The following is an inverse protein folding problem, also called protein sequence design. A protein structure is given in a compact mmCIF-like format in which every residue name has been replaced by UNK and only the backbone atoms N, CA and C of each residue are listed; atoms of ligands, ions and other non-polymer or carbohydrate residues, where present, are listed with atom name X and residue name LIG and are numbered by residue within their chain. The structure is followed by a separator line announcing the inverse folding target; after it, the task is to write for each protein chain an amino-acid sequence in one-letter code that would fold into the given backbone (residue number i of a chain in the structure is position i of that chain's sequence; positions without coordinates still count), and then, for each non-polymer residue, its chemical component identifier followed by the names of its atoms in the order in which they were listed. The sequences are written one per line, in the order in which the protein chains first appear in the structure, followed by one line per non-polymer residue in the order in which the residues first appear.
data_IF_075878337586
#
_entry.id   IF_075878337586
#
_cell.length_a   1.000
_cell.length_b   1.000
_cell.length_c   1.000
_cell.angle_alpha   90.00
_cell.angle_beta   90.00
_cell.angle_gamma   90.00
#
_symmetry.space_group_name_H-M   'P 1'
#
loop_
_entity.id
_entity.type
_entity.pdbx_description
1 polymer ?
#
# COMPACT_ATOMS: atom_id res chain seq x y z
N UNK A 1 10.16 -11.78 -22.28
CA UNK A 1 8.83 -11.66 -21.28
C UNK A 1 9.92 -11.82 -20.02
N UNK A 2 10.32 -12.49 -19.17
CA UNK A 2 11.19 -12.50 -17.86
C UNK A 2 11.98 -10.89 -17.77
N UNK A 3 13.19 -10.65 -19.16
CA UNK A 3 14.15 -9.90 -19.23
C UNK A 3 12.84 -8.56 -19.04
N UNK A 4 11.97 -8.23 -20.04
CA UNK A 4 11.53 -7.16 -19.93
C UNK A 4 10.55 -6.69 -18.99
N UNK A 5 10.50 -7.60 -17.93
CA UNK A 5 9.58 -7.37 -17.11
C UNK A 5 10.57 -6.90 -15.42
N UNK A 6 11.65 -7.76 -15.43
CA UNK A 6 12.99 -7.21 -14.58
C UNK A 6 13.02 -5.66 -14.90
N UNK A 7 13.58 -5.27 -16.01
CA UNK A 7 13.88 -4.22 -16.45
C UNK A 7 12.41 -2.87 -16.18
N UNK A 8 11.12 -3.40 -16.42
CA UNK A 8 9.75 -2.57 -16.49
C UNK A 8 9.72 -2.27 -14.82
N UNK A 9 9.96 -3.58 -13.84
CA UNK A 9 10.09 -3.38 -12.42
C UNK A 9 10.84 -2.24 -11.95
N UNK A 10 12.20 -2.62 -12.62
CA UNK A 10 13.22 -1.34 -12.22
C UNK A 10 12.60 -0.02 -12.72
N UNK A 11 12.19 -0.04 -13.89
CA UNK A 11 12.35 1.44 -14.51
C UNK A 11 11.13 1.89 -13.34
N UNK A 12 10.02 1.37 -12.97
CA UNK A 12 9.12 2.15 -11.95
C UNK A 12 9.48 1.66 -10.45
N UNK A 13 10.57 2.02 -10.25
CA UNK A 13 11.07 1.81 -8.53
C UNK A 13 10.12 1.14 -8.17
N UNK A 14 10.68 -0.47 -8.43
CA UNK A 14 9.95 -1.80 -8.17
C UNK A 14 12.11 -2.48 -8.33
N UNK A 15 12.72 -1.66 -7.74
CA UNK A 15 14.28 -2.15 -7.34
C UNK A 15 14.38 -2.91 -6.07
N UNK A 16 14.61 -4.21 -6.09
CA UNK A 16 14.46 -5.01 -5.23
C UNK A 16 15.62 -4.46 -4.23
N UNK A 17 14.70 -3.93 -2.79
CA UNK A 17 15.47 -3.08 -1.61
C UNK A 17 15.33 -4.52 -1.05
N UNK A 18 16.67 -4.94 -0.45
CA UNK A 18 16.87 -5.94 0.29
C UNK A 18 15.99 -5.76 1.57
N UNK A 19 15.15 -6.01 1.48
CA UNK A 19 14.51 -5.89 3.02
C UNK A 19 14.59 -7.14 3.85
N UNK A 20 16.30 -6.81 4.93
CA UNK A 20 16.40 -7.93 5.49
C UNK A 20 14.18 -7.97 6.09
N UNK A 21 14.34 -9.27 7.13
CA UNK A 21 13.33 -9.86 7.48
C UNK A 21 13.00 -9.42 8.69
N UNK A 22 14.45 -7.98 9.40
CA UNK A 22 14.22 -7.33 10.22
C UNK A 22 14.40 -6.21 10.32
N UNK A 23 13.90 -5.06 9.07
CA UNK A 23 13.79 -3.99 9.05
C UNK A 23 13.65 -3.05 10.32
N UNK A 24 12.69 -3.76 11.06
CA UNK A 24 11.96 -3.27 12.24
C UNK A 24 10.89 -2.32 12.00
N UNK A 25 9.98 -2.42 10.51
CA UNK A 25 9.26 -1.45 10.08
C UNK A 25 7.55 -2.67 11.02
N UNK A 26 8.18 -3.27 11.86
CA UNK A 26 6.84 -4.03 12.45
C UNK A 26 5.96 -4.80 11.56
N UNK A 27 6.02 -4.93 10.23
CA UNK A 27 5.27 -5.64 9.15
C UNK A 27 6.12 -6.27 8.85
N UNK A 28 5.59 -8.14 8.73
CA UNK A 28 6.19 -9.21 7.87
C UNK A 28 5.44 -9.60 6.81
N UNK A 29 6.13 -9.80 5.84
CA UNK A 29 5.17 -10.04 4.62
C UNK A 29 5.80 -10.93 3.87
N UNK A 30 4.70 -12.29 3.84
CA UNK A 30 4.96 -13.26 3.38
C UNK A 30 4.74 -13.46 1.78
N UNK A 31 5.39 -13.51 0.76
CA UNK A 31 5.27 -13.27 -0.88
C UNK A 31 4.61 -15.08 -0.94
N UNK A 32 3.47 -14.72 -2.10
CA UNK A 32 2.97 -16.10 -2.51
C UNK A 32 4.06 -17.00 -3.20
N UNK A 33 3.92 -18.24 -2.74
CA UNK A 33 5.19 -19.11 -3.30
C UNK A 33 4.16 -19.77 -4.59
N UNK A 34 2.90 -19.33 -4.70
CA UNK A 34 2.39 -19.82 -6.09
C UNK A 34 1.22 -18.87 -6.23
N UNK A 35 0.66 -18.78 -7.33
CA UNK A 35 -0.47 -18.04 -7.52
C UNK A 35 -1.84 -18.37 -6.97
N UNK A 36 -1.65 -19.52 -6.53
CA UNK A 36 -3.00 -20.32 -5.66
C UNK A 36 -2.76 -19.68 -4.12
N UNK A 37 -1.85 -19.47 -3.62
CA UNK A 37 -1.87 -18.81 -2.07
C UNK A 37 -1.68 -17.04 -2.18
N UNK A 38 -2.42 -16.34 -1.62
CA UNK A 38 -2.74 -14.87 -0.87
C UNK A 38 -0.92 -14.58 -0.33
N UNK A 39 -0.94 -13.18 -1.18
CA UNK A 39 0.45 -12.50 -0.06
C UNK A 39 -0.09 -12.37 1.44
N UNK A 40 0.55 -12.46 2.35
CA UNK A 40 0.27 -11.89 3.42
C UNK A 40 1.26 -10.78 4.34
N UNK A 41 0.39 -9.85 4.74
CA UNK A 41 1.22 -9.20 5.27
C UNK A 41 0.48 -8.96 7.17
N UNK A 42 1.53 -9.28 7.91
CA UNK A 42 1.56 -9.28 9.66
C UNK A 42 1.65 -8.21 10.27
N UNK A 43 1.13 -7.25 10.83
CA UNK A 43 1.23 -6.76 11.99
C UNK A 43 0.94 -6.72 13.15
N UNK A 44 1.28 -5.68 13.87
CA UNK A 44 0.74 -5.69 15.56
C UNK A 44 -1.16 -5.13 15.26
N UNK A 45 -1.22 -4.69 14.33
CA UNK A 45 -2.69 -4.00 13.94
C UNK A 45 -3.36 -5.05 13.35
N UNK A 46 -3.14 -6.04 12.92
CA UNK A 46 -3.86 -7.08 12.31
C UNK A 46 -2.69 -7.97 11.35
N UNK A 47 -3.80 -8.78 10.79
CA UNK A 47 -3.37 -9.69 9.36
C UNK A 47 -4.07 -9.30 7.98
N UNK A 48 -3.46 -8.55 6.90
CA UNK A 48 -3.84 -8.51 5.48
C UNK A 48 -3.80 -9.79 4.42
N UNK A 49 -4.34 -10.29 4.00
CA UNK A 49 -4.11 -11.42 2.75
C UNK A 49 -4.47 -10.75 1.44
N UNK A 50 -3.86 -10.79 0.44
CA UNK A 50 -4.18 -10.01 -0.69
C UNK A 50 -3.93 -11.33 -1.49
N UNK A 51 -5.47 -11.63 -2.49
CA UNK A 51 -4.97 -12.10 -3.74
C UNK A 51 -4.72 -11.44 -4.92
N UNK A 52 -4.07 -12.12 -5.94
CA UNK A 52 -3.39 -11.43 -7.44
C UNK A 52 -4.16 -11.98 -7.99
N UNK A 53 -4.30 -11.38 -9.49
CA UNK A 53 -4.99 -11.90 -10.88
C UNK A 53 -3.80 -12.80 -12.09
N UNK A 54 -3.34 -14.09 -10.96
CA UNK A 54 -2.77 -14.80 -11.61
C UNK A 54 -3.06 -16.34 -11.72
N UNK A 55 -2.10 -16.91 -12.54
CA UNK A 55 -2.40 -18.26 -12.53
C UNK A 55 -1.04 -18.88 -12.82
N UNK A 56 -0.84 -20.44 -12.42
CA UNK A 56 0.09 -21.40 -12.26
C UNK A 56 1.25 -20.86 -11.51
N UNK A 57 2.51 -20.97 -12.06
CA UNK A 57 3.98 -21.06 -11.18
C UNK A 57 5.09 -20.31 -11.27
N UNK A 58 5.78 -19.97 -10.31
CA UNK A 58 6.54 -18.73 -10.09
C UNK A 58 7.32 -18.63 -11.07
N UNK A 59 7.77 -17.66 -11.77
CA UNK A 59 8.19 -17.21 -12.95
C UNK A 59 9.70 -17.12 -12.96
N UNK A 60 10.11 -16.22 -11.61
CA UNK A 60 10.89 -16.00 -10.93
C UNK A 60 10.91 -15.53 -9.56
N UNK A 61 11.80 -16.30 -8.53
CA UNK A 61 11.94 -15.51 -7.23
C UNK A 61 13.47 -14.52 -8.01
N UNK A 62 13.18 -13.35 -7.72
CA UNK A 62 14.25 -12.50 -6.89
C UNK A 62 14.81 -13.10 -5.71
N UNK A 63 15.57 -11.52 -5.05
CA UNK A 63 15.75 -12.00 -4.16
C UNK A 63 13.91 -12.50 -3.19
N UNK A 64 14.33 -12.69 -1.54
CA UNK A 64 13.27 -12.89 -0.64
C UNK A 64 12.19 -11.45 -0.74
N UNK A 65 12.61 -10.43 -2.06
CA UNK A 65 11.45 -9.38 -1.72
C UNK A 65 10.32 -9.64 -2.79
N UNK A 66 10.72 -9.82 -3.81
CA UNK A 66 9.62 -10.45 -4.55
C UNK A 66 9.42 -11.71 -5.54
N UNK A 67 8.23 -11.33 -5.94
CA UNK A 67 7.80 -13.04 -6.23
C UNK A 67 6.70 -12.31 -7.64
N UNK A 68 7.43 -13.20 -8.80
CA UNK A 68 6.80 -13.06 -10.31
C UNK A 68 6.27 -14.52 -10.56
N UNK A 69 5.10 -13.98 -10.96
CA UNK A 69 3.81 -15.03 -11.59
C UNK A 69 2.86 -14.54 -12.76
N UNK A 70 2.80 -15.81 -13.86
CA UNK A 70 1.61 -15.34 -14.87
C UNK A 70 0.88 -14.78 -14.20
N UNK A 71 0.05 -13.89 -15.51
CA UNK A 71 -1.69 -13.46 -15.35
C UNK A 71 -1.96 -14.48 -15.44
N UNK A 72 -3.51 -14.44 -14.99
CA UNK A 72 -4.63 -15.48 -15.25
C UNK A 72 -5.56 -14.76 -16.64
N UNK A 73 -5.04 -13.75 -16.73
CA UNK A 73 -6.04 -13.44 -18.10
C UNK A 73 -4.95 -13.09 -19.50
N UNK A 74 -4.89 -13.49 -20.44
CA UNK A 74 -3.99 -13.05 -21.73
C UNK A 74 -3.31 -11.75 -21.61
N UNK A 75 -2.21 -11.65 -22.23
CA UNK A 75 -1.02 -11.14 -22.24
C UNK A 75 -0.92 -9.92 -20.72
N UNK A 76 -0.44 -10.97 -19.39
CA UNK A 76 -0.67 -9.91 -18.28
C UNK A 76 0.03 -10.87 -17.24
N UNK A 77 0.76 -10.46 -16.91
CA UNK A 77 1.78 -10.88 -15.10
C UNK A 77 1.47 -10.00 -14.33
N UNK A 78 1.94 -10.85 -13.37
CA UNK A 78 2.05 -10.19 -11.94
C UNK A 78 3.03 -10.06 -11.35
N UNK A 79 3.91 -8.92 -10.61
CA UNK A 79 4.60 -9.03 -9.18
C UNK A 79 4.07 -8.82 -8.12
N UNK A 80 4.65 -9.44 -7.31
CA UNK A 80 4.12 -9.28 -5.57
C UNK A 80 5.14 -9.11 -4.56
N UNK A 81 5.58 -8.24 -3.91
CA UNK A 81 6.88 -7.30 -3.69
C UNK A 81 6.52 -6.57 -2.34
N UNK A 82 7.58 -7.27 -1.30
CA UNK A 82 7.55 -6.72 0.03
C UNK A 82 8.02 -5.04 -0.16
N UNK A 83 7.43 -3.91 0.51
CA UNK A 83 8.22 -2.63 0.69
C UNK A 83 8.41 -2.74 2.14
N UNK A 84 9.01 -1.06 2.41
CA UNK A 84 9.59 -1.38 3.67
C UNK A 84 8.22 -0.66 4.57
N UNK A 85 7.61 -0.45 3.89
CA UNK A 85 6.07 -0.17 4.89
C UNK A 85 4.67 -1.25 4.37
N UNK A 86 5.10 -1.94 3.58
CA UNK A 86 3.98 -3.01 3.55
C UNK A 86 4.44 -3.79 1.99
N UNK A 87 3.14 -3.69 1.24
CA UNK A 87 2.40 -4.98 0.48
C UNK A 87 2.46 -4.52 -0.80
N UNK A 88 3.09 -4.69 -2.13
CA UNK A 88 2.76 -4.15 -3.66
C UNK A 88 2.46 -5.53 -4.35
N UNK A 89 1.46 -5.46 -5.53
CA UNK A 89 1.25 -5.87 -6.27
C UNK A 89 1.51 -4.92 -7.60
N UNK A 90 1.74 -5.39 -8.63
CA UNK A 90 2.27 -4.51 -9.72
C UNK A 90 1.64 -5.58 -10.91
N UNK A 91 0.93 -5.23 -11.70
CA UNK A 91 0.09 -6.06 -13.04
C UNK A 91 1.15 -5.30 -14.20
N UNK A 92 1.37 -6.19 -14.58
CA UNK A 92 2.03 -5.86 -16.17
C UNK A 92 0.70 -6.38 -17.81
N UNK A 93 0.58 -5.31 -18.28
CA UNK A 93 -0.52 -5.52 -19.16
C UNK A 93 0.57 -5.35 -21.01
N UNK A 94 0.46 -6.55 -21.30
CA UNK A 94 1.34 -6.69 -22.97
C UNK A 94 1.09 -5.72 -24.10
N UNK A 95 -0.15 -6.08 -24.02
CA UNK A 95 -0.90 -5.96 -25.15
C UNK A 95 -2.39 -5.46 -24.71
N UNK A 96 -3.18 -4.58 -25.79
CA UNK A 96 -4.80 -4.64 -26.09
C UNK A 96 -5.51 -5.36 -26.02
N UNK A 97 -5.21 -6.99 -25.90
CA UNK A 97 -6.28 -8.31 -25.88
C UNK A 97 -6.03 -8.35 -24.21
N UNK A 98 -5.09 -7.84 -23.06
CA UNK A 98 -5.16 -7.99 -22.16
C UNK A 98 -6.49 -6.92 -21.45
N UNK A 99 -7.05 -7.91 -20.40
CA UNK A 99 -8.20 -7.02 -20.07
C UNK A 99 -7.69 -5.44 -19.15
N UNK A 100 -8.97 -4.42 -18.84
CA UNK A 100 -8.81 -3.24 -17.76
C UNK A 100 -9.26 -3.30 -17.02
N UNK A 101 -9.70 -4.67 -16.34
CA UNK A 101 -10.21 -5.00 -14.83
C UNK A 101 -9.17 -5.99 -13.98
N UNK A 102 -9.02 -5.62 -12.67
CA UNK A 102 -8.05 -5.78 -12.00
C UNK A 102 -8.70 -6.52 -10.69
N UNK A 103 -8.48 -7.51 -10.52
CA UNK A 103 -9.08 -7.98 -8.79
C UNK A 103 -8.36 -8.37 -7.91
N UNK A 104 -8.16 -7.86 -7.07
CA UNK A 104 -7.42 -8.06 -5.51
C UNK A 104 -8.44 -8.57 -4.51
N UNK A 105 -8.66 -9.79 -4.27
CA UNK A 105 -9.62 -10.35 -3.30
C UNK A 105 -8.92 -10.39 -2.30
N UNK A 106 -9.30 -9.29 -0.90
CA UNK A 106 -8.70 -8.55 0.50
C UNK A 106 -9.25 -9.75 1.34
N UNK A 107 -8.34 -10.39 2.22
CA UNK A 107 -8.48 -10.98 3.63
C UNK A 107 -7.59 -10.94 4.82
N UNK A 108 -7.69 -11.84 5.74
CA UNK A 108 -7.18 -11.52 6.94
C UNK A 108 -8.31 -11.38 7.95
N UNK A 109 -7.59 -10.28 8.56
CA UNK A 109 -8.46 -9.34 9.47
C UNK A 109 -9.38 -8.73 8.60
N UNK A 110 -9.20 -8.22 7.82
CA UNK A 110 -10.13 -7.38 6.71
C UNK A 110 -11.47 -7.48 6.93
N UNK A 111 -12.42 -6.68 6.97
CA UNK A 111 -13.77 -7.19 7.32
C UNK A 111 -14.60 -6.30 5.78
N UNK A 112 -13.58 -5.06 5.77
CA UNK A 112 -14.63 -4.20 4.69
C UNK A 112 -13.18 -3.25 4.25
N UNK A 113 -13.10 -3.00 2.99
CA UNK A 113 -12.81 -1.96 2.20
C UNK A 113 -13.68 -0.67 1.87
N UNK A 114 -13.46 0.85 2.29
CA UNK A 114 -14.06 1.93 2.05
C UNK A 114 -12.91 2.68 1.13
N UNK A 115 -13.79 2.90 -0.30
CA UNK A 115 -12.93 4.08 -1.08
C UNK A 115 -12.77 5.20 -0.41
N UNK A 116 -11.60 6.04 -0.34
CA UNK A 116 -10.79 7.11 -0.02
C UNK A 116 -11.51 8.64 -0.62
N UNK A 117 -11.60 9.88 -0.07
CA UNK A 117 -12.06 10.70 -1.12
C UNK A 117 -11.13 11.30 -2.29
N UNK A 118 -9.40 10.69 -2.10
CA UNK A 118 -8.23 10.91 -2.71
C UNK A 118 -8.33 10.24 -4.17
N UNK A 119 -9.15 8.81 -3.94
CA UNK A 119 -9.32 7.92 -4.93
C UNK A 119 -8.90 6.23 -4.59
N UNK A 120 -7.78 6.42 -3.34
CA UNK A 120 -7.71 5.34 -3.11
C UNK A 120 -8.39 4.24 -1.52
N UNK A 121 -8.21 3.84 -1.61
CA UNK A 121 -8.93 2.76 -0.33
C UNK A 121 -7.99 2.27 1.30
N UNK A 122 -9.10 2.19 2.19
CA UNK A 122 -8.85 1.83 3.38
C UNK A 122 -9.38 0.52 3.66
N UNK A 123 -8.68 -0.05 4.09
CA UNK A 123 -8.84 -1.73 4.93
C UNK A 123 -9.06 -1.67 6.32
N UNK A 124 -10.08 -2.10 6.65
CA UNK A 124 -11.03 -2.06 8.39
C UNK A 124 -10.94 -3.32 8.70
N UNK A 125 -10.94 -3.64 9.90
CA UNK A 125 -10.93 -4.86 10.55
C UNK A 125 -12.80 -4.67 11.23
N UNK A 126 -13.32 -5.42 11.70
CA UNK A 126 -14.65 -5.65 11.85
C UNK A 126 -15.67 -4.92 12.66
N UNK A 127 -14.10 -3.98 13.95
CA UNK A 127 -14.26 -3.06 14.83
C UNK A 127 -14.20 -1.31 14.10
N UNK A 128 -14.00 -1.73 12.85
CA UNK A 128 -13.61 -0.72 11.44
C UNK A 128 -12.49 0.39 12.11
N UNK A 129 -11.46 0.06 12.78
CA UNK A 129 -9.98 0.44 12.42
C UNK A 129 -9.37 -0.03 11.28
N UNK A 130 -8.63 0.95 11.61
CA UNK A 130 -7.30 0.63 9.95
C UNK A 130 -6.55 -0.13 9.87
N UNK A 131 -6.78 -1.06 8.87
CA UNK A 131 -5.64 -2.29 9.35
C UNK A 131 -4.74 -1.97 8.52
N UNK A 132 -4.60 -1.65 6.88
CA UNK A 132 -3.56 -1.07 5.61
C UNK A 132 -4.61 0.08 5.16
N UNK A 133 -3.91 0.65 4.31
CA UNK A 133 -4.20 1.68 3.47
C UNK A 133 -3.64 1.16 1.99
N UNK A 134 -4.52 1.64 0.53
CA UNK A 134 -3.62 1.84 -0.24
C UNK A 134 -3.97 3.55 -1.03
N UNK A 135 -3.08 3.96 -1.97
CA UNK A 135 -3.40 5.40 -2.04
C UNK A 135 -3.83 5.54 -3.06
N UNK A 136 -3.97 6.77 -3.58
CA UNK A 136 -4.96 6.59 -5.13
C UNK A 136 -3.89 5.33 -6.44
N UNK A 137 -5.00 4.92 -6.61
CA UNK A 137 -3.86 3.81 -7.87
C UNK A 137 -3.52 4.53 -8.85
N UNK A 138 -2.44 4.19 -9.59
CA UNK A 138 -1.25 4.80 -10.65
C UNK A 138 -0.76 3.33 -11.31
N UNK A 139 -0.70 4.08 -12.80
CA UNK A 139 -0.76 3.20 -14.10
C UNK A 139 0.22 4.04 -15.01
N UNK A 140 1.60 3.53 -15.51
CA UNK A 140 2.22 4.15 -16.60
C UNK A 140 2.42 3.14 -17.74
N UNK A 141 2.54 3.78 -18.55
CA UNK A 141 2.74 3.07 -19.61
C UNK A 141 4.22 2.71 -20.35
N UNK A 142 5.01 1.99 -21.25
CA UNK A 142 6.42 1.60 -21.46
C UNK A 142 6.99 2.93 -21.59
N UNK A 143 6.57 4.07 -22.01
CA UNK A 143 7.44 5.60 -22.40
C UNK A 143 7.32 6.18 -21.22
N UNK A 144 6.67 5.94 -20.26
CA UNK A 144 6.51 6.68 -18.62
C UNK A 144 5.06 7.50 -18.90
N UNK A 145 4.26 7.48 -19.45
CA UNK A 145 2.89 8.17 -19.47
C UNK A 145 2.01 7.44 -19.01
N UNK A 146 1.18 8.67 -18.15
CA UNK A 146 0.40 8.18 -17.22
C UNK A 146 -1.04 7.58 -17.95
N UNK A 147 -1.38 6.01 -17.26
CA UNK A 147 -2.87 5.85 -17.91
C UNK A 147 -4.17 5.84 -16.63
N UNK A 148 -5.02 6.19 -17.44
CA UNK A 148 -5.94 6.62 -16.26
C UNK A 148 -6.02 5.27 -15.79
N UNK A 149 -6.35 5.44 -14.50
CA UNK A 149 -6.87 4.24 -13.90
C UNK A 149 -7.45 4.77 -12.50
N UNK A 150 -8.27 3.75 -11.72
CA UNK A 150 -9.29 3.53 -10.69
C UNK A 150 -9.39 3.19 -9.75
N UNK A 151 -9.67 2.70 -8.50
CA UNK A 151 -10.48 1.85 -7.65
C UNK A 151 -11.66 2.00 -7.47
N UNK A 152 -12.41 0.45 -7.31
CA UNK A 152 -13.64 0.51 -7.58
C UNK A 152 -13.32 -0.63 -6.13
N UNK A 153 -14.86 -1.24 -5.84
CA UNK A 153 -14.70 -2.16 -4.20
C UNK A 153 -16.06 -2.89 -4.30
N UNK A 154 -15.92 -4.35 -4.25
CA UNK A 154 -17.22 -5.22 -4.26
C UNK A 154 -16.82 -6.03 -2.61
N UNK A 155 -17.60 -5.66 -1.87
CA UNK A 155 -17.28 -6.46 -0.58
C UNK A 155 -15.55 -6.51 -0.19
N UNK A 156 -14.71 -7.22 0.09
CA UNK A 156 -13.52 -7.12 0.42
C UNK A 156 -12.34 -7.33 -0.87
N UNK A 157 -12.81 -7.29 -2.20
CA UNK A 157 -12.25 -7.11 -3.23
C UNK A 157 -11.61 -5.64 -3.57
N UNK A 158 -10.76 -5.56 -3.99
CA UNK A 158 -10.20 -4.14 -4.63
C UNK A 158 -10.08 -4.36 -6.11
N UNK A 159 -10.98 -3.94 -6.54
CA UNK A 159 -10.83 -3.70 -8.06
C UNK A 159 -10.01 -2.10 -8.85
N UNK A 160 -8.91 -2.52 -9.55
CA UNK A 160 -8.14 -1.81 -9.97
C UNK A 160 -8.86 -1.73 -11.58
N UNK A 161 -9.05 -0.53 -12.54
CA UNK A 161 -9.61 -0.55 -13.27
C UNK A 161 -8.39 0.20 -14.15
N UNK A 162 -7.59 -0.30 -15.41
CA UNK A 162 -6.83 0.76 -16.11
C UNK A 162 -7.47 0.82 -17.45
N UNK A 163 -7.56 2.18 -17.26
CA UNK A 163 -8.57 2.41 -18.84
C UNK A 163 -7.32 2.36 -20.24
N UNK A 164 -6.39 1.66 -20.41
CA UNK A 164 -5.56 1.39 -21.25
C UNK A 164 -5.83 1.44 -22.75
N UNK A 165 -7.32 1.34 -23.18
CA UNK A 165 -7.98 1.53 -24.26
C UNK A 165 -8.68 2.38 -25.05
N UNK A 166 -8.66 3.47 -23.66
CA UNK A 166 -9.16 4.52 -24.00
C UNK A 166 -8.14 5.97 -25.03
N UNK A 167 -6.91 5.40 -24.64
CA UNK A 167 -5.98 6.17 -25.16
C UNK A 167 -4.88 5.40 -26.25
N UNK A 168 -3.88 6.42 -26.81
CA UNK A 168 -2.72 5.95 -27.10
C UNK A 168 -1.31 5.41 -26.55
N UNK A 169 -1.96 4.49 -25.86
CA UNK A 169 -0.26 4.23 -24.79
C UNK A 169 0.71 3.14 -25.63
N UNK A 170 1.72 2.96 -24.92
CA UNK A 170 2.85 1.88 -25.27
C UNK A 170 3.18 0.99 -24.09
N UNK A 171 2.44 -0.31 -24.81
CA UNK A 171 1.95 -1.49 -23.96
C UNK A 171 3.40 -2.02 -23.51
N UNK A 172 3.27 -2.84 -22.45
CA UNK A 172 4.62 -2.65 -21.55
C UNK A 172 3.74 -1.88 -20.41
N UNK A 173 2.56 -1.97 -19.50
CA UNK A 173 2.06 -0.77 -18.66
C UNK A 173 2.28 -1.97 -17.73
N UNK A 174 2.47 -0.89 -16.55
CA UNK A 174 2.14 -1.10 -15.35
C UNK A 174 1.72 -0.80 -14.23
N UNK A 175 0.60 -1.16 -13.84
CA UNK A 175 -0.01 -0.29 -12.58
C UNK A 175 -0.45 -1.59 -11.73
N UNK A 176 -0.63 -0.38 -10.38
CA UNK A 176 -0.72 -1.02 -8.85
C UNK A 176 -1.85 -1.76 -8.30
N UNK A 177 -2.03 -2.14 -7.25
CA UNK A 177 -2.28 -1.40 -6.14
C UNK A 177 -0.70 -1.82 -5.11
N UNK A 178 -0.84 -0.74 -4.01
CA UNK A 178 0.24 -0.75 -3.28
C UNK A 178 -0.74 -0.51 -1.49
N UNK A 179 -0.79 -1.51 -0.47
CA UNK A 179 -0.54 -1.46 0.57
C UNK A 179 0.21 -0.96 1.65
N UNK A 180 0.11 -0.12 2.67
CA UNK A 180 0.82 0.43 3.58
C UNK A 180 0.25 0.01 4.75
N UNK A 181 0.96 0.15 5.44
CA UNK A 181 1.04 -0.79 7.35
C UNK A 181 1.18 0.39 8.12
N UNK A 182 0.70 1.73 8.74
CA UNK A 182 1.34 2.05 9.50
C UNK A 182 1.35 1.72 11.15
N UNK A 183 2.13 0.77 10.89
CA UNK A 183 2.30 -0.12 12.26
C UNK A 183 3.47 0.77 13.07
N UNK A 184 4.59 1.01 13.41
CA UNK A 184 5.36 1.76 13.37
C UNK A 184 4.77 3.19 14.03
N UNK A 185 3.88 4.13 13.32
CA UNK A 185 3.45 4.82 13.45
C UNK A 185 2.14 4.45 14.47
N UNK A 186 1.53 3.22 14.22
CA UNK A 186 0.39 2.93 15.38
C UNK A 186 0.58 3.03 16.97
N UNK A 187 2.05 1.86 17.06
CA UNK A 187 2.41 2.07 18.43
C UNK A 187 2.93 3.51 18.75
N UNK A 188 3.69 4.09 17.92
CA UNK A 188 4.19 5.42 18.63
C UNK A 188 2.80 6.35 18.70
N UNK A 189 1.75 6.30 18.23
CA UNK A 189 0.70 7.20 18.30
C UNK A 189 0.05 7.06 19.86
N UNK A 190 0.42 4.98 20.28
CA UNK A 190 -0.69 4.91 21.13
C UNK A 190 0.38 5.28 22.57
N UNK A 191 1.69 5.06 22.07
CA UNK A 191 2.15 5.67 23.69
C UNK A 191 2.08 6.82 23.68
N UNK A 192 2.14 7.47 22.77
CA UNK A 192 2.03 9.15 22.66
C UNK A 192 0.92 9.54 23.08
N UNK A 193 0.03 9.08 23.00
CA UNK A 193 -1.53 9.22 23.25
C UNK A 193 -1.57 9.15 25.38
N UNK A 194 -1.33 7.97 25.28
CA UNK A 194 -1.20 7.33 27.26
C UNK A 194 0.13 8.64 27.82
N UNK A 195 1.23 8.78 27.42
CA UNK A 195 1.97 9.90 27.79
C UNK A 195 1.33 10.93 27.91
N UNK A 196 0.75 11.67 26.73
CA UNK A 196 0.33 13.41 26.78
C UNK A 196 -0.74 13.31 26.76
N UNK A 197 -1.51 12.64 26.61
CA UNK A 197 -3.12 13.10 26.71
C UNK A 197 -4.08 12.56 27.75
N UNK A 198 -4.79 13.28 28.19
CA UNK A 198 -5.70 12.45 28.97
C UNK A 198 -7.14 12.47 27.89
N UNK A 199 -8.21 11.57 28.34
CA UNK A 199 -9.34 11.40 27.59
C UNK A 199 -10.03 13.28 27.11
N UNK A 200 -9.67 14.12 27.64
CA UNK A 200 -10.50 15.72 27.83
C UNK A 200 -9.87 16.11 26.53
N UNK A 201 -8.52 15.72 26.37
CA UNK A 201 -7.42 16.58 25.47
C UNK A 201 -7.84 15.59 24.47
N UNK A 202 -7.81 14.03 24.36
CA UNK A 202 -7.63 13.50 23.18
C UNK A 202 -9.27 13.95 22.29
N UNK A 203 -10.20 14.11 23.24
CA UNK A 203 -11.89 14.45 22.51
C UNK A 203 -11.80 15.54 21.88
N UNK A 204 -11.11 16.81 22.63
CA UNK A 204 -10.71 18.11 22.11
C UNK A 204 -9.58 18.01 20.78
N UNK A 205 -9.13 17.17 20.58
CA UNK A 205 -7.61 16.86 19.51
C UNK A 205 -8.25 16.40 17.98
N UNK A 206 -10.18 16.49 18.24
CA UNK A 206 -10.08 16.63 16.66
C UNK A 206 -10.17 15.22 16.21
N UNK A 207 -10.09 14.87 14.69
CA UNK A 207 -10.09 13.79 13.77
C UNK A 207 -8.58 13.26 13.88
N UNK A 208 -7.66 14.08 14.01
CA UNK A 208 -5.99 14.28 13.68
C UNK A 208 -5.36 12.88 14.09
N UNK A 209 -5.77 12.63 15.96
CA UNK A 209 -5.34 11.66 16.51
C UNK A 209 -5.93 10.61 16.82
N UNK A 210 -6.70 10.25 16.04
CA UNK A 210 -7.94 9.14 16.11
C UNK A 210 -7.74 8.02 15.03
N UNK A 211 -7.05 8.04 14.90
CA UNK A 211 -6.31 6.77 13.76
C UNK A 211 -4.65 7.43 13.56
N UNK A 212 -3.94 5.98 13.20
CA UNK A 212 -3.11 6.61 12.42
C UNK A 212 -3.29 7.17 10.80
N UNK A 213 -4.13 6.44 9.93
CA UNK A 213 -4.59 7.32 8.95
C UNK A 213 -4.98 8.42 9.34
N UNK A 214 -5.66 9.26 9.81
CA UNK A 214 -5.95 10.75 9.96
C UNK A 214 -4.38 11.34 10.51
N UNK A 215 -3.40 11.14 11.33
CA UNK A 215 -2.33 11.22 11.55
C UNK A 215 -1.52 11.29 10.32
N UNK A 216 -1.31 10.44 9.58
CA UNK A 216 -0.41 10.60 8.36
C UNK A 216 -0.98 11.33 7.44
N UNK A 217 -2.23 11.19 7.32
CA UNK A 217 -2.76 12.14 6.41
C UNK A 217 -2.82 13.68 6.64
N UNK A 218 -3.13 14.00 8.21
CA UNK A 218 -2.29 15.34 8.50
C UNK A 218 -1.02 15.77 8.38
N UNK A 219 0.20 14.52 8.10
CA UNK A 219 1.19 14.92 8.33
C UNK A 219 1.79 15.52 7.00
N UNK A 220 1.26 14.28 5.81
CA UNK A 220 1.50 14.73 4.58
C UNK A 220 1.08 15.76 3.79
N UNK A 221 0.40 16.45 4.36
CA UNK A 221 -0.21 17.90 3.79
C UNK A 221 0.91 19.02 4.20
N UNK A 222 2.50 18.66 4.92
CA UNK A 222 3.19 19.35 4.61
C UNK A 222 4.51 19.08 4.42
N UNK A 223 5.07 20.10 3.59
CA UNK A 223 6.22 19.64 2.57
C UNK A 223 8.06 18.95 3.28
N UNK A 224 7.69 19.07 4.79
CA UNK A 224 8.82 18.46 5.25
C UNK A 224 8.60 17.78 6.97
N UNK A 225 8.89 16.87 7.05
CA UNK A 225 9.32 16.49 8.85
C UNK A 225 9.07 17.50 9.47
N UNK A 226 10.13 18.08 9.05
CA UNK A 226 10.29 19.67 10.09
C UNK A 226 9.45 20.36 10.36
N UNK A 227 8.93 20.21 9.10
CA UNK A 227 7.49 21.67 9.02
C UNK A 227 6.26 21.04 10.14
N UNK A 228 6.04 19.55 9.47
CA UNK A 228 4.39 18.68 10.37
C UNK A 228 4.81 18.75 11.92
N UNK A 229 6.38 18.49 12.22
CA UNK A 229 6.67 18.68 13.60
C UNK A 229 6.16 19.74 14.16
N UNK A 230 6.70 21.06 13.42
CA UNK A 230 6.60 22.41 14.58
C UNK A 230 4.56 22.27 14.51
N UNK A 231 4.21 22.24 13.48
CA UNK A 231 2.70 22.20 13.43
C UNK A 231 2.28 21.39 14.19
N UNK A 232 2.05 19.97 14.59
CA UNK A 232 2.20 19.28 15.24
C UNK A 232 2.26 19.10 16.79
N UNK A 233 3.46 20.18 17.01
CA UNK A 233 3.89 20.51 18.68
C UNK A 233 3.21 21.92 18.75
N UNK A 234 2.92 23.38 17.78
CA UNK A 234 2.28 24.26 18.02
C UNK A 234 1.17 23.78 18.89
N UNK A 235 0.28 22.80 18.23
CA UNK A 235 -0.73 22.45 17.88
C UNK A 235 -1.58 21.37 19.99
N UNK A 236 -0.16 20.67 20.04
CA UNK A 236 -0.66 19.89 20.95
C UNK A 236 0.38 20.73 22.47
N UNK A 237 1.13 21.96 22.15
CA UNK A 237 1.46 22.61 23.21
C UNK A 237 2.57 22.07 23.70
N UNK A 238 3.08 21.24 25.03
CA UNK A 238 3.79 20.96 25.89
C UNK A 238 4.52 19.42 25.74
N UNK A 239 3.97 18.93 24.38
CA UNK A 239 3.77 17.09 24.36
C UNK A 239 5.28 17.05 24.81
N UNK A 240 5.65 15.66 25.05
CA UNK A 240 7.36 15.64 24.26
C UNK A 240 6.81 14.00 23.20
N UNK A 241 8.29 14.19 23.09
CA UNK A 241 7.88 13.04 21.65
C UNK A 241 7.02 13.34 20.48
N UNK A 242 6.93 14.07 19.72
CA UNK A 242 6.54 14.59 18.77
C UNK A 242 7.28 14.94 17.43
N UNK A 243 8.26 15.20 17.82
CA UNK A 243 9.23 14.57 16.27
C UNK A 243 9.72 13.17 16.24
N UNK A 244 9.75 12.13 17.30
CA UNK A 244 9.92 10.79 16.85
C UNK A 244 8.21 10.34 16.43
N UNK A 245 7.17 10.62 17.13
CA UNK A 245 5.65 10.21 16.34
C UNK A 245 5.50 10.79 15.15
N UNK A 246 5.81 12.14 14.78
CA UNK A 246 6.30 12.44 13.26
C UNK A 246 7.37 11.38 12.73
N UNK A 247 7.81 11.56 12.97
CA UNK A 247 8.90 10.36 11.96
C UNK A 247 8.46 8.97 11.92
N UNK A 248 7.80 8.38 12.75
CA UNK A 248 7.09 7.47 12.94
C UNK A 248 6.00 7.32 11.82
N UNK A 249 5.37 8.17 11.49
CA UNK A 249 4.05 8.31 11.20
C UNK A 249 4.37 8.97 9.81
N UNK A 250 5.40 9.50 9.51
CA UNK A 250 5.66 10.02 8.49
C UNK A 250 5.39 9.53 6.98
N UNK A 251 4.73 9.70 6.20
CA UNK A 251 4.11 9.24 4.93
C UNK A 251 5.36 8.92 3.49
N UNK A 252 5.76 7.74 3.34
CA UNK A 252 6.82 7.63 2.46
C UNK A 252 6.51 8.23 1.43
#
# INVERSE_FOLDING_TARGET
MLANMEEALIEVGATPTTVTAEDGSGVDVQLPGAASQAAVATTPAGVLTMEVPAQGRDLAQGDDSITLLDGSATDTAVAVQRTESGLRALVHIDSIEAPERFQFPIGGDVAEIKLTADGGAAALDAEGHVVATAPAPWAIDANGVSVPTRFEVDGTTLIQTVDHRGGDYAYGIVADPSWYFWAKCGAALTLFIAQNLTPAKLARAGTILKSTYTLVRYLGQFPSVSQASRALAAWLGSASGVNDLVLRCWPD
#
